data_IF_449823500706
#
_entry.id   IF_449823500706
#
_cell.length_a   1.000
_cell.length_b   1.000
_cell.length_c   1.000
_cell.angle_alpha   90.00
_cell.angle_beta   90.00
_cell.angle_gamma   90.00
#
_symmetry.space_group_name_H-M   'P 1'
#
loop_
_entity.id
_entity.type
_entity.pdbx_description
1 polymer ?
#
# COMPACT_ATOMS: atom_id res chain seq x y z
N UNK A 1 -19.80 37.09 0.06
CA UNK A 1 -19.31 36.22 0.65
C UNK A 1 -18.02 36.62 1.01
N UNK A 2 -17.45 36.37 2.07
CA UNK A 2 -16.14 36.79 2.32
C UNK A 2 -15.94 35.60 2.01
N UNK A 3 -14.77 35.60 0.86
CA UNK A 3 -14.01 34.15 0.36
C UNK A 3 -13.25 33.88 1.90
N UNK A 4 -13.37 32.47 2.68
CA UNK A 4 -12.16 32.18 3.88
C UNK A 4 -10.94 31.52 2.72
N UNK A 5 -9.83 32.41 3.49
CA UNK A 5 -8.66 32.08 3.19
C UNK A 5 -8.02 30.59 4.05
N UNK A 6 -7.41 29.96 3.21
CA UNK A 6 -6.92 28.49 3.64
C UNK A 6 -6.26 28.40 4.80
N UNK A 7 -5.92 28.61 6.07
CA UNK A 7 -5.01 28.40 7.34
C UNK A 7 -4.02 28.01 7.00
N UNK A 8 -2.73 29.05 7.16
CA UNK A 8 -1.10 28.54 7.05
C UNK A 8 -1.01 27.41 8.48
N UNK A 9 -0.41 26.15 8.87
CA UNK A 9 0.28 26.09 9.96
C UNK A 9 1.77 26.67 10.46
N UNK A 10 1.06 27.10 11.69
CA UNK A 10 2.82 27.52 11.99
C UNK A 10 4.09 26.65 11.65
N UNK A 11 5.28 27.53 11.52
CA UNK A 11 6.54 26.41 11.84
C UNK A 11 7.32 26.37 10.27
N UNK A 12 7.87 25.63 9.73
CA UNK A 12 8.45 25.18 8.53
C UNK A 12 9.82 26.69 8.42
N UNK A 13 10.58 26.28 7.45
CA UNK A 13 11.90 26.74 6.75
C UNK A 13 11.52 27.81 5.82
N UNK A 14 11.85 28.85 5.86
CA UNK A 14 12.43 29.85 4.62
C UNK A 14 12.12 28.73 3.03
N UNK A 15 13.50 27.97 3.12
CA UNK A 15 13.47 27.58 1.54
C UNK A 15 12.51 26.49 1.43
N UNK A 16 12.67 25.00 2.17
CA UNK A 16 11.93 24.24 2.09
C UNK A 16 10.48 23.75 3.04
N UNK A 17 10.23 24.93 3.96
CA UNK A 17 8.64 24.60 4.11
C UNK A 17 8.77 24.07 5.43
N UNK A 18 7.96 23.01 5.48
CA UNK A 18 7.74 21.51 6.72
C UNK A 18 8.23 20.89 6.67
N UNK A 19 9.46 20.57 5.44
CA UNK A 19 10.31 19.18 4.86
C UNK A 19 10.62 18.55 5.67
N UNK A 20 11.32 19.46 6.93
CA UNK A 20 12.43 18.47 8.01
C UNK A 20 11.18 17.91 9.02
N UNK A 21 10.07 18.77 9.19
CA UNK A 21 8.63 18.31 10.24
C UNK A 21 8.23 17.30 9.38
N UNK A 22 8.16 17.44 8.59
CA UNK A 22 7.31 16.29 7.73
C UNK A 22 8.23 14.74 7.66
N UNK A 23 9.87 15.26 7.23
CA UNK A 23 10.56 13.99 7.78
C UNK A 23 10.81 12.97 8.80
N UNK A 24 10.70 13.89 9.85
CA UNK A 24 11.50 13.79 11.06
C UNK A 24 10.20 12.92 11.87
N UNK A 25 8.96 14.06 12.36
CA UNK A 25 7.81 13.91 12.96
C UNK A 25 6.34 14.13 12.09
N UNK A 26 6.34 13.43 10.97
CA UNK A 26 4.81 13.89 10.01
C UNK A 26 3.14 13.64 11.10
N UNK A 27 3.58 13.06 11.91
CA UNK A 27 2.18 13.02 12.59
C UNK A 27 2.29 14.43 13.68
N UNK A 28 3.31 14.31 14.49
CA UNK A 28 3.41 15.73 14.81
C UNK A 28 2.90 17.13 14.36
N UNK A 29 3.76 17.04 12.94
CA UNK A 29 3.05 18.29 11.82
C UNK A 29 1.78 18.41 12.03
N UNK A 30 1.38 16.88 11.33
CA UNK A 30 -0.24 16.84 10.88
C UNK A 30 -1.58 17.13 12.21
N UNK A 31 -1.34 17.11 13.27
CA UNK A 31 -1.36 16.97 14.33
C UNK A 31 -1.69 18.87 14.81
N UNK A 32 -0.37 19.26 14.76
CA UNK A 32 -0.46 20.70 14.50
C UNK A 32 -1.43 21.30 13.68
N UNK A 33 -1.24 20.83 12.50
CA UNK A 33 -1.80 21.52 11.16
C UNK A 33 -4.22 21.52 11.93
N UNK A 34 -4.05 20.49 11.90
CA UNK A 34 -5.51 20.54 13.00
C UNK A 34 -5.40 21.33 14.34
N UNK A 35 -5.06 21.25 14.82
CA UNK A 35 -4.86 22.26 16.37
C UNK A 35 -4.88 23.65 15.80
N UNK A 36 -4.11 23.81 14.90
CA UNK A 36 -4.22 25.30 14.61
C UNK A 36 -5.11 25.55 13.57
N UNK A 37 -5.62 25.15 12.87
CA UNK A 37 -6.46 25.46 11.44
C UNK A 37 -7.59 24.55 11.47
N UNK A 38 -7.75 23.78 12.49
CA UNK A 38 -9.16 23.19 12.26
C UNK A 38 -8.93 21.97 11.15
N UNK A 39 -10.46 21.45 10.67
CA UNK A 39 -10.41 20.76 9.65
C UNK A 39 -10.33 20.75 8.31
N UNK A 40 -9.37 21.83 7.96
CA UNK A 40 -9.19 22.31 6.07
C UNK A 40 -7.72 23.46 6.73
N UNK A 41 -6.66 22.90 6.54
CA UNK A 41 -5.10 23.82 7.05
C UNK A 41 -4.24 23.66 5.49
N UNK A 42 -2.98 24.18 5.38
CA UNK A 42 -2.15 24.32 4.80
C UNK A 42 -0.83 24.55 5.46
N UNK A 43 0.15 23.52 4.41
CA UNK A 43 1.59 23.38 4.90
C UNK A 43 2.58 23.27 3.65
N UNK A 44 3.31 24.03 3.88
CA UNK A 44 4.56 23.90 2.53
C UNK A 44 5.56 22.41 2.61
N UNK A 45 5.09 22.27 1.70
CA UNK A 45 6.27 20.65 1.25
C UNK A 45 7.52 21.58 0.09
N UNK A 46 8.37 21.68 0.17
CA UNK A 46 9.47 22.56 -0.70
C UNK A 46 8.69 23.52 -1.83
N UNK A 47 8.25 23.51 -3.06
CA UNK A 47 7.44 24.08 -3.38
C UNK A 47 6.37 23.99 -4.02
N UNK A 48 5.42 23.02 -3.33
CA UNK A 48 3.95 22.50 -2.94
C UNK A 48 3.03 23.04 -1.95
N UNK A 49 2.34 23.48 -2.27
CA UNK A 49 1.38 24.07 -1.80
C UNK A 49 0.29 23.00 -0.96
N UNK A 50 0.63 22.03 0.47
CA UNK A 50 -0.11 20.97 0.17
C UNK A 50 -1.66 21.03 1.30
N UNK A 51 -3.01 21.74 1.06
CA UNK A 51 -4.26 21.19 1.81
C UNK A 51 -4.48 20.23 2.34
N UNK A 52 -4.56 20.48 3.94
CA UNK A 52 -4.90 19.05 4.59
C UNK A 52 -6.03 19.23 5.26
N UNK A 53 -6.71 17.74 5.10
CA UNK A 53 -8.10 17.91 5.23
C UNK A 53 -7.54 16.82 6.25
N UNK A 54 -8.73 17.08 7.40
CA UNK A 54 -9.53 15.98 8.65
C UNK A 54 -11.02 16.39 8.81
N UNK A 55 -11.27 15.35 9.65
CA UNK A 55 -12.68 15.09 10.16
C UNK A 55 -13.41 14.33 9.01
N UNK A 56 -14.44 14.37 8.97
CA UNK A 56 -15.34 13.29 8.29
C UNK A 56 -15.77 13.70 7.03
N UNK A 57 -16.09 15.40 7.06
CA UNK A 57 -16.91 15.68 5.95
C UNK A 57 -15.90 15.63 4.92
N UNK A 58 -14.25 16.81 5.02
CA UNK A 58 -13.30 16.87 4.53
C UNK A 58 -12.34 15.45 3.84
N UNK A 59 -13.09 14.63 4.68
CA UNK A 59 -12.51 13.01 4.29
C UNK A 59 -13.31 12.50 3.10
N UNK A 60 -14.62 12.84 3.60
CA UNK A 60 -15.69 12.65 2.18
C UNK A 60 -15.30 12.73 1.18
N UNK A 61 -15.08 14.11 0.99
CA UNK A 61 -14.95 15.12 -0.09
C UNK A 61 -13.42 14.24 -0.89
N UNK A 62 -12.00 14.37 -0.02
CA UNK A 62 -10.89 13.66 -0.53
C UNK A 62 -10.83 12.21 -1.16
N UNK A 63 -12.29 11.17 -0.63
CA UNK A 63 -11.96 9.84 -1.03
C UNK A 63 -13.15 9.22 -1.98
N UNK A 64 -14.62 10.43 -2.00
CA UNK A 64 -14.89 10.02 -2.65
C UNK A 64 -14.96 10.74 -4.19
N UNK A 65 -14.05 11.78 -4.12
CA UNK A 65 -13.93 12.56 -5.48
C UNK A 65 -13.52 11.17 -6.59
N UNK A 66 -13.29 11.64 -8.31
CA UNK A 66 -13.16 10.54 -9.30
C UNK A 66 -11.72 11.35 -9.07
N UNK A 67 -11.00 10.64 -9.85
CA UNK A 67 -9.97 10.57 -10.08
C UNK A 67 -9.52 12.26 -11.35
N UNK A 68 -10.23 12.40 -12.21
CA UNK A 68 -10.75 13.76 -13.07
C UNK A 68 -11.34 14.80 -11.96
N UNK A 69 -11.20 14.59 -10.77
CA UNK A 69 -11.14 15.87 -9.78
C UNK A 69 -10.18 16.19 -9.00
N UNK A 70 -9.82 15.34 -8.07
CA UNK A 70 -8.59 14.47 -7.71
C UNK A 70 -7.56 13.89 -8.11
N UNK A 71 -6.81 14.44 -8.97
CA UNK A 71 -5.79 12.81 -9.56
C UNK A 71 -4.82 12.79 -8.85
N UNK A 72 -4.79 11.15 -8.33
CA UNK A 72 -3.65 10.25 -7.20
C UNK A 72 -2.33 10.32 -8.21
N UNK A 73 -2.39 10.25 -9.02
CA UNK A 73 -0.96 9.81 -10.56
C UNK A 73 -0.30 10.99 -9.76
N UNK A 74 -0.28 12.24 -10.47
CA UNK A 74 0.06 13.50 -10.63
C UNK A 74 0.36 13.87 -8.85
N UNK A 75 0.15 13.05 -7.83
CA UNK A 75 0.20 13.30 -6.46
C UNK A 75 1.96 12.58 -5.81
N UNK A 76 2.36 11.58 -7.24
CA UNK A 76 2.95 10.31 -6.76
C UNK A 76 4.56 10.27 -7.94
N UNK A 77 4.77 11.51 -8.58
CA UNK A 77 5.97 11.21 -9.36
C UNK A 77 7.18 10.68 -9.02
N UNK A 78 7.38 10.65 -7.77
CA UNK A 78 8.64 10.15 -7.14
C UNK A 78 8.59 8.71 -7.26
N UNK A 79 7.58 7.93 -7.18
CA UNK A 79 7.35 6.76 -7.32
C UNK A 79 7.95 6.07 -8.91
N UNK A 80 8.01 6.62 -9.66
CA UNK A 80 8.46 6.80 -11.57
C UNK A 80 9.78 6.08 -11.21
N UNK A 81 10.75 6.21 -10.85
CA UNK A 81 12.13 5.26 -10.51
C UNK A 81 12.13 3.67 -10.24
N UNK A 82 11.29 3.94 -9.93
CA UNK A 82 10.09 2.50 -8.39
C UNK A 82 9.60 1.45 -9.50
N UNK A 83 8.22 2.20 -10.11
CA UNK A 83 7.39 1.50 -10.82
C UNK A 83 7.96 1.22 -12.41
N UNK A 84 8.52 2.08 -12.69
CA UNK A 84 8.59 2.90 -14.15
C UNK A 84 7.92 3.39 -14.88
N UNK A 85 8.56 3.98 -16.11
CA UNK A 85 8.43 5.24 -17.07
C UNK A 85 7.19 4.54 -17.63
N UNK A 86 6.21 5.27 -17.98
CA UNK A 86 4.97 4.52 -18.32
C UNK A 86 3.70 3.27 -18.15
N UNK A 87 4.12 2.96 -16.31
CA UNK A 87 3.96 2.50 -15.89
C UNK A 87 2.99 2.75 -14.31
N UNK A 88 2.00 2.41 -14.16
CA UNK A 88 0.58 2.79 -12.76
C UNK A 88 0.96 4.21 -12.72
N UNK A 89 1.74 4.97 -11.88
CA UNK A 89 1.32 6.35 -11.89
C UNK A 89 1.78 7.23 -13.07
N UNK A 90 2.92 7.10 -13.60
CA UNK A 90 3.27 6.93 -14.64
C UNK A 90 2.45 6.57 -16.08
N UNK A 91 1.59 6.23 -16.03
CA UNK A 91 0.59 5.59 -16.96
C UNK A 91 -0.64 6.46 -17.32
N UNK A 92 -1.13 6.72 -18.50
CA UNK A 92 -2.07 6.99 -19.23
C UNK A 92 -3.00 6.43 -18.27
N UNK A 93 -4.51 7.18 -17.88
CA UNK A 93 -5.55 6.63 -17.35
C UNK A 93 -6.14 4.97 -17.95
N UNK A 94 -5.89 5.46 -19.39
CA UNK A 94 -6.46 4.17 -20.55
C UNK A 94 -5.25 3.24 -20.45
N UNK A 95 -4.06 3.45 -20.08
CA UNK A 95 -3.25 2.35 -20.08
C UNK A 95 -3.37 1.57 -18.77
N UNK A 96 -3.84 2.59 -18.11
CA UNK A 96 -3.76 2.27 -16.51
C UNK A 96 -4.63 1.24 -16.38
N UNK A 97 -5.64 1.51 -16.79
CA UNK A 97 -7.04 1.15 -17.03
C UNK A 97 -6.71 -0.76 -17.72
N UNK A 98 -5.82 -0.61 -18.18
CA UNK A 98 -5.50 -1.95 -19.06
C UNK A 98 -4.71 -2.78 -18.30
N UNK A 99 -3.85 -2.66 -17.61
CA UNK A 99 -2.31 -3.06 -16.77
C UNK A 99 -3.64 -3.63 -15.40
N UNK A 100 -4.47 -3.27 -15.07
CA UNK A 100 -5.24 -3.14 -14.33
C UNK A 100 -5.99 -4.07 -14.23
N UNK A 101 -6.45 -4.08 -15.72
CA UNK A 101 -8.14 -5.12 -16.25
C UNK A 101 -7.71 -7.01 -16.04
N UNK A 102 -6.56 -7.20 -15.89
CA UNK A 102 -5.92 -8.78 -15.31
C UNK A 102 -6.01 -9.18 -14.20
N UNK A 103 -5.42 -8.03 -13.29
CA UNK A 103 -5.17 -8.12 -12.05
C UNK A 103 -5.80 -9.53 -11.19
N UNK A 104 -5.41 -9.97 -10.39
CA UNK A 104 -5.31 -10.84 -9.35
C UNK A 104 -6.20 -10.91 -8.44
N UNK A 105 -6.56 -9.37 -8.25
CA UNK A 105 -7.73 -8.81 -7.20
C UNK A 105 -9.52 -9.46 -7.73
N UNK A 106 -9.63 -10.07 -8.45
CA UNK A 106 -10.83 -10.17 -9.15
C UNK A 106 -11.65 -11.47 -8.49
N UNK A 107 -13.05 -11.44 -7.75
CA UNK A 107 -13.63 -12.12 -6.74
C UNK A 107 -13.24 -13.80 -7.00
N UNK A 108 -13.03 -13.98 -8.02
CA UNK A 108 -12.93 -16.02 -8.23
C UNK A 108 -11.73 -16.17 -7.81
N UNK A 109 -10.08 -15.17 -8.17
CA UNK A 109 -9.25 -15.54 -7.91
C UNK A 109 -8.79 -15.34 -6.29
N UNK A 110 -9.43 -14.56 -5.77
CA UNK A 110 -9.51 -14.24 -4.15
C UNK A 110 -9.94 -15.09 -3.44
N UNK A 111 -10.66 -15.76 -3.80
CA UNK A 111 -11.42 -17.82 -3.16
C UNK A 111 -9.93 -18.71 -3.07
N UNK A 112 -9.40 -18.46 -3.50
CA UNK A 112 -7.89 -19.21 -3.77
C UNK A 112 -6.34 -18.92 -3.02
N UNK A 113 -6.85 -17.67 -2.25
CA UNK A 113 -5.72 -16.86 -1.65
C UNK A 113 -5.46 -17.41 -0.40
N UNK A 114 -6.65 -17.59 0.96
CA UNK A 114 -6.88 -18.49 1.59
C UNK A 114 -5.89 -19.57 1.82
N UNK A 115 -6.41 -20.30 1.20
CA UNK A 115 -5.19 -21.88 0.91
C UNK A 115 -3.75 -21.45 1.01
N UNK A 116 -3.56 -20.80 -0.08
CA UNK A 116 -2.41 -20.13 -0.50
C UNK A 116 -1.60 -19.95 0.19
N UNK A 117 -2.41 -18.66 1.25
CA UNK A 117 -1.76 -17.63 2.50
C UNK A 117 -1.72 -19.06 3.69
N UNK A 118 -2.61 -20.05 4.02
CA UNK A 118 -2.30 -20.23 4.72
C UNK A 118 -0.99 -21.80 4.35
N UNK A 119 -1.04 -22.03 3.35
CA UNK A 119 0.61 -22.21 2.78
C UNK A 119 1.47 -22.27 3.22
N UNK A 120 1.79 -20.93 2.63
CA UNK A 120 2.60 -20.00 2.92
C UNK A 120 3.03 -19.67 4.61
N UNK A 121 1.98 -19.94 5.16
CA UNK A 121 2.50 -19.89 6.52
C UNK A 121 2.64 -20.81 7.48
N UNK A 122 2.04 -21.92 7.00
CA UNK A 122 2.59 -23.33 7.41
C UNK A 122 4.44 -23.82 7.41
N UNK A 123 4.74 -23.18 5.93
CA UNK A 123 6.20 -23.43 5.84
C UNK A 123 7.13 -22.83 6.76
N UNK A 124 6.49 -21.56 6.54
CA UNK A 124 7.18 -20.33 7.72
C UNK A 124 7.78 -20.88 8.64
N UNK A 125 6.83 -21.62 9.83
CA UNK A 125 6.50 -21.93 11.14
C UNK A 125 6.78 -23.71 11.08
N UNK A 126 6.99 -24.06 10.27
CA UNK A 126 7.11 -25.77 10.09
C UNK A 126 8.46 -25.76 11.11
N UNK A 127 9.24 -25.31 11.27
CA UNK A 127 10.38 -25.87 12.15
C UNK A 127 10.34 -24.95 13.65
N UNK A 128 9.56 -24.41 13.87
CA UNK A 128 9.01 -23.74 15.29
C UNK A 128 9.37 -24.92 15.89
N UNK A 129 9.78 -24.81 17.48
CA UNK A 129 9.04 -25.66 18.19
C UNK A 129 8.00 -24.70 19.30
N UNK A 130 8.33 -25.65 20.80
CA UNK A 130 7.02 -24.59 21.92
C UNK A 130 7.54 -23.39 22.48
N UNK A 131 8.67 -23.37 21.89
CA UNK A 131 9.66 -22.05 22.31
C UNK A 131 10.19 -21.45 21.64
N UNK A 132 10.43 -20.15 21.93
CA UNK A 132 11.35 -19.42 20.44
C UNK A 132 10.98 -17.90 20.83
N UNK A 133 12.06 -17.33 20.04
CA UNK A 133 11.95 -15.51 19.96
C UNK A 133 12.02 -15.63 18.38
N UNK A 134 11.24 -14.43 17.97
CA UNK A 134 11.64 -14.05 16.88
C UNK A 134 10.96 -12.33 16.36
N UNK A 135 11.81 -11.74 15.48
CA UNK A 135 11.48 -10.31 15.50
C UNK A 135 10.56 -10.09 14.65
N UNK A 136 9.60 -9.57 15.25
CA UNK A 136 7.54 -9.61 14.34
C UNK A 136 7.51 -9.30 13.04
N UNK A 137 8.61 -7.84 12.86
CA UNK A 137 8.31 -7.22 11.87
C UNK A 137 9.01 -8.27 10.86
N UNK A 138 10.32 -8.47 10.79
CA UNK A 138 10.88 -9.21 10.03
C UNK A 138 9.99 -10.65 9.56
N UNK A 139 9.65 -11.11 10.36
CA UNK A 139 8.29 -12.48 10.02
C UNK A 139 7.42 -12.03 9.04
N UNK A 140 6.70 -11.15 9.42
CA UNK A 140 5.72 -10.38 8.52
C UNK A 140 6.28 -9.83 7.34
N UNK A 141 6.88 -9.59 7.33
CA UNK A 141 7.78 -8.72 6.36
C UNK A 141 7.93 -10.00 5.50
N UNK A 142 8.98 -11.00 5.61
CA UNK A 142 9.12 -12.28 4.79
C UNK A 142 7.91 -12.87 4.38
N UNK A 143 6.89 -13.01 5.50
CA UNK A 143 5.49 -13.96 5.14
C UNK A 143 5.10 -13.04 3.98
N UNK A 144 4.61 -11.76 4.06
CA UNK A 144 3.91 -10.74 3.53
C UNK A 144 4.55 -10.61 1.87
N UNK A 145 5.68 -11.00 1.76
CA UNK A 145 6.62 -10.95 -0.04
C UNK A 145 6.12 -12.11 -0.59
N UNK A 146 5.99 -13.06 0.45
CA UNK A 146 5.63 -14.42 0.21
C UNK A 146 4.37 -14.75 -0.79
N UNK A 147 3.54 -14.12 0.53
CA UNK A 147 2.26 -14.43 0.17
C UNK A 147 1.48 -13.68 -0.62
N UNK A 148 1.91 -12.03 -0.55
CA UNK A 148 1.66 -11.29 -2.20
C UNK A 148 2.55 -11.56 -3.37
N UNK A 149 3.42 -12.15 -3.09
CA UNK A 149 3.89 -12.47 -4.60
C UNK A 149 3.11 -14.19 -5.31
N UNK A 150 2.65 -15.14 -4.39
CA UNK A 150 1.46 -16.39 -4.70
C UNK A 150 0.13 -15.65 -4.90
N UNK A 151 -0.15 -15.21 -4.28
CA UNK A 151 -1.27 -14.44 -4.05
C UNK A 151 -1.66 -13.69 -5.40
N UNK A 152 -1.06 -12.50 -5.73
CA UNK A 152 -1.20 -11.69 -6.58
C UNK A 152 -0.62 -11.89 -7.85
N UNK A 153 1.08 -12.80 -8.25
CA UNK A 153 1.40 -12.63 -9.60
C UNK A 153 1.45 -14.12 -9.74
N UNK A 154 1.58 -15.14 -9.13
CA UNK A 154 1.26 -16.85 -8.81
C UNK A 154 1.75 -17.97 -7.95
N UNK A 155 1.41 -18.40 -8.36
CA UNK A 155 2.27 -19.86 -6.91
C UNK A 155 3.56 -20.06 -8.20
N UNK A 156 3.59 -20.36 -8.90
CA UNK A 156 4.69 -20.54 -10.23
C UNK A 156 6.11 -19.36 -10.16
N UNK A 157 5.18 -18.53 -9.93
CA UNK A 157 6.11 -17.41 -9.99
C UNK A 157 6.64 -17.12 -8.99
N UNK A 158 6.16 -17.51 -7.51
CA UNK A 158 6.59 -17.81 -6.33
C UNK A 158 7.86 -18.30 -6.31
N UNK A 159 7.68 -20.10 -6.88
CA UNK A 159 8.19 -21.17 -7.28
C UNK A 159 10.11 -20.59 -7.77
N UNK A 160 10.00 -19.71 -8.98
CA UNK A 160 10.93 -19.60 -9.15
C UNK A 160 11.76 -18.27 -8.95
N UNK A 161 11.29 -17.65 -8.05
CA UNK A 161 11.89 -16.20 -7.31
C UNK A 161 13.26 -16.77 -6.42
N UNK A 162 14.19 -16.83 -6.70
CA UNK A 162 15.29 -16.66 -5.84
C UNK A 162 15.65 -15.53 -4.68
N UNK A 163 16.90 -15.90 -4.14
CA UNK A 163 17.42 -14.93 -2.67
C UNK A 163 17.80 -13.17 -4.04
N UNK A 164 18.18 -13.75 -5.09
CA UNK A 164 18.26 -12.52 -6.10
C UNK A 164 17.15 -11.20 -6.07
N UNK A 165 15.61 -11.82 -6.29
CA UNK A 165 14.54 -11.25 -6.19
C UNK A 165 14.42 -10.06 -4.74
N UNK A 166 14.36 -10.79 -4.10
CA UNK A 166 14.10 -10.49 -2.46
C UNK A 166 15.22 -9.27 -2.37
N UNK A 167 16.11 -9.57 -2.50
CA UNK A 167 17.57 -8.53 -2.53
C UNK A 167 17.74 -7.14 -3.43
N UNK A 168 16.96 -7.35 -4.66
CA UNK A 168 16.53 -6.29 -5.48
C UNK A 168 15.54 -5.49 -5.25
N UNK A 169 14.30 -6.41 -4.91
CA UNK A 169 13.49 -5.74 -3.95
C UNK A 169 13.40 -4.51 -2.77
N UNK A 170 14.11 -5.39 -1.88
CA UNK A 170 14.55 -4.27 -0.92
C UNK A 170 15.73 -3.33 -0.88
N UNK A 171 16.48 -3.13 -2.23
CA UNK A 171 17.13 -1.85 -2.77
C UNK A 171 16.12 -0.85 -3.29
N UNK A 172 15.20 -1.26 -3.53
CA UNK A 172 13.86 -0.99 -4.39
C UNK A 172 13.13 0.05 -3.11
N UNK A 173 13.23 -0.29 -2.07
CA UNK A 173 12.29 -0.14 -1.03
C UNK A 173 13.25 1.13 -0.49
N UNK A 174 14.42 0.77 0.26
CA UNK A 174 15.52 1.44 0.13
C UNK A 174 15.38 2.84 -0.63
N UNK A 175 15.15 3.05 -1.99
CA UNK A 175 14.96 3.71 -2.28
C UNK A 175 13.72 5.21 -2.37
N UNK A 176 13.19 4.91 -1.18
CA UNK A 176 12.04 5.49 -1.15
C UNK A 176 12.23 6.52 0.23
N UNK A 177 13.39 6.96 -0.12
CA UNK A 177 13.94 8.65 1.07
C UNK A 177 13.04 9.36 0.70
N UNK A 178 12.39 10.07 2.05
CA UNK A 178 11.41 11.38 1.96
C UNK A 178 12.31 12.38 0.75
N UNK A 179 13.45 12.49 0.47
CA UNK A 179 14.00 13.16 -0.33
C UNK A 179 13.79 13.13 -1.62
N UNK A 180 12.67 11.93 -2.41
CA UNK A 180 12.29 11.98 -3.09
C UNK A 180 11.20 12.95 -3.67
N UNK A 181 10.76 13.51 -2.78
CA UNK A 181 9.52 14.33 -2.44
C UNK A 181 10.12 15.69 -3.45
N UNK A 182 11.63 16.12 -3.10
CA UNK A 182 12.69 17.34 -3.59
C UNK A 182 13.07 16.54 -5.12
N UNK A 183 13.41 15.61 -5.15
CA UNK A 183 13.65 15.29 -6.81
C UNK A 183 14.10 13.96 -6.30
N UNK A 184 13.42 13.11 -7.40
CA UNK A 184 13.87 11.24 -7.13
C UNK A 184 14.96 11.25 -7.86
N UNK A 185 15.54 11.38 -8.67
CA UNK A 185 16.56 11.59 -9.66
C UNK A 185 17.83 11.94 -8.63
N UNK A 186 18.05 12.43 -7.90
CA UNK A 186 18.67 12.97 -6.91
C UNK A 186 20.16 12.58 -6.90
N UNK A 187 21.33 12.19 -7.13
CA UNK A 187 22.61 11.29 -7.54
C UNK A 187 23.22 10.77 -6.05
N UNK A 188 22.55 10.43 -5.27
CA UNK A 188 22.55 9.82 -3.94
C UNK A 188 22.66 8.40 -3.93
N UNK A 189 23.63 7.57 -3.11
CA UNK A 189 23.80 6.10 -3.35
C UNK A 189 22.13 5.02 -3.32
N UNK A 190 21.17 5.52 -2.14
CA UNK A 190 20.30 4.68 -2.16
C UNK A 190 19.59 4.98 -3.44
N UNK A 191 19.19 6.50 -4.12
CA UNK A 191 18.90 6.47 -5.56
C UNK A 191 19.50 5.91 -6.44
N UNK A 192 20.43 5.59 -6.47
CA UNK A 192 22.30 4.93 -7.79
C UNK A 192 21.12 3.08 -7.35
N UNK A 193 21.51 2.50 -6.23
CA UNK A 193 21.15 1.47 -5.81
C UNK A 193 19.98 1.11 -6.30
N UNK A 194 18.69 1.46 -5.76
CA UNK A 194 17.23 1.70 -6.43
C UNK A 194 17.09 1.43 -7.91
N UNK A 195 17.78 2.32 -9.15
CA UNK A 195 17.68 2.35 -10.18
C UNK A 195 18.86 0.86 -10.68
N UNK A 196 19.98 0.75 -10.03
CA UNK A 196 20.36 -0.57 -10.61
C UNK A 196 19.90 -1.62 -10.13
N UNK A 197 18.76 -1.62 -9.06
CA UNK A 197 18.01 -2.75 -8.96
C UNK A 197 16.92 -2.68 -9.62
N UNK A 198 16.44 -1.74 -10.04
CA UNK A 198 14.94 -1.37 -11.47
C UNK A 198 15.25 -2.48 -12.40
N UNK A 199 16.77 -2.06 -12.85
CA UNK A 199 17.27 -2.76 -14.23
C UNK A 199 17.43 -4.10 -13.57
N UNK A 200 18.09 -4.93 -12.69
CA UNK A 200 18.66 -6.01 -12.68
C UNK A 200 16.62 -7.14 -12.12
N UNK A 201 15.93 -6.18 -11.86
CA UNK A 201 14.83 -6.92 -11.64
C UNK A 201 14.06 -7.28 -12.95
N UNK A 202 14.47 -5.93 -14.15
CA UNK A 202 13.96 -6.22 -15.04
C UNK A 202 14.53 -6.88 -16.03
N UNK A 203 15.56 -7.19 -16.04
CA UNK A 203 16.35 -8.52 -16.86
C UNK A 203 16.04 -9.53 -16.33
N UNK A 204 15.86 -10.02 -14.37
CA UNK A 204 14.91 -10.98 -13.47
C UNK A 204 13.68 -11.65 -14.60
N UNK A 205 12.81 -10.58 -14.79
CA UNK A 205 11.37 -10.85 -15.27
C UNK A 205 11.72 -11.11 -16.64
N UNK A 206 12.56 -10.51 -17.05
CA UNK A 206 12.82 -11.41 -18.63
C UNK A 206 13.01 -12.47 -18.74
N UNK A 207 13.35 -12.95 -18.53
CA UNK A 207 14.53 -14.34 -18.02
C UNK A 207 13.57 -15.25 -17.80
N UNK A 208 12.45 -15.03 -16.85
CA UNK A 208 11.22 -15.56 -16.01
C UNK A 208 10.21 -15.95 -17.35
N UNK A 209 9.86 -14.40 -18.08
CA UNK A 209 9.33 -14.55 -19.52
C UNK A 209 9.24 -14.94 -20.32
N UNK A 210 10.28 -14.96 -21.02
CA UNK A 210 11.25 -15.94 -21.88
C UNK A 210 11.15 -17.55 -21.79
N UNK A 211 11.00 -17.90 -20.41
CA UNK A 211 11.03 -19.44 -19.95
C UNK A 211 9.92 -20.05 -19.94
N UNK A 212 8.81 -18.73 -19.81
CA UNK A 212 7.16 -19.26 -19.87
C UNK A 212 6.67 -19.29 -21.34
N UNK A 213 7.38 -18.26 -22.20
CA UNK A 213 6.91 -18.34 -23.70
C UNK A 213 7.21 -19.66 -24.36
N UNK A 214 8.37 -20.37 -23.95
CA UNK A 214 9.58 -21.26 -24.33
C UNK A 214 8.44 -22.82 -23.65
N UNK A 215 8.28 -22.60 -22.43
CA UNK A 215 7.48 -23.46 -22.24
C UNK A 215 5.82 -23.11 -21.56
N UNK A 216 5.12 -22.95 -22.35
CA UNK A 216 3.52 -22.01 -21.72
C UNK A 216 2.96 -23.44 -21.14
N UNK A 217 1.83 -23.01 -19.99
CA UNK A 217 1.41 -24.29 -19.08
C UNK A 217 0.21 -25.00 -19.94
N UNK A 218 0.32 -26.18 -19.80
CA UNK A 218 -0.54 -26.70 -20.77
C UNK A 218 -2.34 -26.69 -20.60
N UNK A 219 -2.32 -26.14 -19.34
CA UNK A 219 -4.28 -26.12 -19.17
C UNK A 219 -4.31 -24.89 -18.47
N UNK A 220 -5.48 -24.69 -18.84
CA UNK A 220 -5.85 -23.29 -18.77
C UNK A 220 -5.79 -22.97 -16.95
N UNK A 221 -6.25 -23.85 -15.89
CA UNK A 221 -6.38 -23.31 -14.79
C UNK A 221 -4.91 -23.44 -14.01
N UNK A 222 -3.73 -23.74 -14.70
CA UNK A 222 -2.26 -23.56 -14.51
C UNK A 222 -1.98 -22.14 -14.73
N UNK A 223 -2.42 -21.09 -15.04
CA UNK A 223 -2.28 -20.23 -15.53
C UNK A 223 -2.25 -19.16 -14.75
N UNK A 224 -1.13 -18.22 -14.11
CA UNK A 224 -0.49 -17.34 -12.97
C UNK A 224 -0.79 -16.03 -13.97
N UNK A 225 -0.79 -14.67 -12.87
CA UNK A 225 -0.84 -13.79 -13.95
C UNK A 225 0.14 -13.15 -14.57
N UNK A 226 1.41 -13.74 -14.67
CA UNK A 226 2.33 -14.25 -15.55
C UNK A 226 2.39 -14.83 -17.41
N UNK A 227 1.71 -15.76 -16.74
CA UNK A 227 1.49 -16.41 -17.96
C UNK A 227 0.01 -15.66 -19.13
N UNK A 228 -0.82 -14.90 -18.17
CA UNK A 228 -2.15 -14.21 -18.41
C UNK A 228 -1.23 -13.16 -19.67
N UNK A 229 -0.61 -12.65 -18.87
CA UNK A 229 0.50 -10.81 -18.59
C UNK A 229 0.86 -11.47 -20.42
N UNK A 230 2.10 -12.21 -20.55
CA UNK A 230 2.70 -12.40 -21.55
C UNK A 230 2.02 -13.32 -22.80
N UNK A 231 0.78 -13.61 -22.60
CA UNK A 231 -0.01 -14.77 -23.88
C UNK A 231 -1.05 -13.03 -24.38
N UNK A 232 -1.19 -12.00 -23.66
CA UNK A 232 -1.63 -11.12 -23.81
C UNK A 232 -1.06 -10.27 -25.78
N UNK A 233 -1.73 -9.80 -26.52
CA UNK A 233 -1.46 -9.47 -28.04
C UNK A 233 -1.96 -8.09 -28.01
N UNK A 234 -1.34 -7.31 -28.74
CA UNK A 234 -1.69 -6.63 -29.29
C UNK A 234 -2.36 -6.17 -30.83
N UNK A 235 -2.94 -5.14 -31.62
CA UNK A 235 -3.86 -5.32 -32.49
C UNK A 235 -2.78 -6.13 -33.78
N UNK A 236 -1.81 -5.48 -33.91
CA UNK A 236 -0.31 -6.18 -34.49
C UNK A 236 0.08 -7.74 -34.26
N UNK A 237 -0.21 -8.36 -33.57
CA UNK A 237 -0.04 -9.30 -32.57
C UNK A 237 1.06 -9.56 -31.93
N UNK A 238 1.75 -8.72 -31.75
CA UNK A 238 2.93 -8.37 -30.99
C UNK A 238 2.67 -8.38 -29.33
N UNK A 239 3.59 -8.82 -28.54
CA UNK A 239 3.57 -8.95 -26.96
C UNK A 239 2.58 -7.36 -26.40
N UNK A 240 1.60 -7.46 -26.05
CA UNK A 240 1.13 -5.92 -25.48
C UNK A 240 1.99 -4.93 -24.41
N UNK A 241 2.42 -6.16 -23.30
CA UNK A 241 3.36 -5.32 -22.21
C UNK A 241 4.90 -6.35 -22.36
N UNK A 242 5.76 -5.18 -22.50
CA UNK A 242 7.29 -5.35 -22.12
C UNK A 242 7.27 -5.74 -20.78
N UNK A 243 9.12 -6.68 -20.87
CA UNK A 243 9.11 -6.81 -19.52
C UNK A 243 9.35 -5.59 -18.31
N UNK A 244 9.47 -4.21 -18.93
CA UNK A 244 9.72 -3.27 -18.18
C UNK A 244 8.40 -2.75 -17.38
N UNK A 245 6.96 -3.23 -18.25
CA UNK A 245 6.08 -2.74 -17.21
C UNK A 245 5.20 -4.11 -16.84
N UNK A 246 5.67 -5.35 -16.92
CA UNK A 246 5.18 -6.56 -16.32
C UNK A 246 6.35 -6.20 -14.75
N UNK A 247 7.37 -5.88 -14.94
CA UNK A 247 8.02 -6.04 -13.93
C UNK A 247 7.34 -4.63 -12.88
N UNK A 248 6.91 -3.44 -13.67
CA UNK A 248 6.37 -2.47 -12.90
C UNK A 248 4.92 -2.64 -11.97
N UNK A 249 4.34 -3.39 -12.56
CA UNK A 249 2.92 -4.02 -12.47
C UNK A 249 3.25 -5.17 -11.32
N UNK A 250 4.25 -5.93 -11.09
CA UNK A 250 4.57 -6.96 -9.95
C UNK A 250 4.96 -6.08 -8.77
N UNK A 251 5.40 -4.80 -9.31
CA UNK A 251 6.41 -4.37 -8.07
C UNK A 251 5.35 -3.33 -7.45
N UNK A 252 4.59 -2.84 -7.92
CA UNK A 252 3.48 -1.89 -7.34
C UNK A 252 2.30 -2.65 -6.77
N UNK A 253 1.96 -4.38 -7.31
CA UNK A 253 1.13 -5.09 -6.31
C UNK A 253 2.03 -5.53 -5.47
N UNK A 254 3.30 -5.65 -5.25
CA UNK A 254 4.18 -6.14 -3.99
C UNK A 254 4.25 -4.91 -3.08
N UNK A 255 4.35 -3.77 -3.51
CA UNK A 255 4.12 -2.99 -2.95
C UNK A 255 3.00 -2.45 -2.12
N UNK A 256 1.99 -2.66 -2.60
CA UNK A 256 0.41 -2.14 -2.26
C UNK A 256 0.08 -3.80 -0.83
N UNK A 257 0.70 -5.06 -1.85
CA UNK A 257 0.68 -6.34 -0.80
C UNK A 257 1.49 -6.71 0.94
N UNK A 258 2.94 -5.50 0.56
CA UNK A 258 3.50 -5.92 1.21
C UNK A 258 3.92 -5.42 3.01
N UNK A 259 4.22 -3.84 2.60
CA UNK A 259 4.30 -2.90 3.64
C UNK A 259 2.50 -2.71 4.43
N UNK A 260 1.52 -2.94 3.87
CA UNK A 260 0.10 -2.32 4.47
C UNK A 260 -0.35 -3.80 5.51
N UNK A 261 0.24 -4.63 4.82
CA UNK A 261 -0.04 -6.33 5.67
C UNK A 261 0.68 -6.57 6.24
N UNK A 262 2.31 -6.61 6.57
CA UNK A 262 3.07 -6.56 7.80
C UNK A 262 2.66 -5.74 8.71
N UNK A 263 2.90 -4.46 8.11
CA UNK A 263 2.59 -3.54 9.78
C UNK A 263 1.20 -3.93 9.66
N UNK A 264 -0.02 -3.74 9.31
CA UNK A 264 -1.01 -4.50 10.30
C UNK A 264 -1.50 -5.63 10.74
N UNK A 265 -0.48 -6.61 10.00
CA UNK A 265 -0.52 -8.07 11.12
C UNK A 265 0.03 -8.00 12.06
N UNK A 266 1.35 -7.06 11.94
CA UNK A 266 2.45 -7.08 13.86
C UNK A 266 1.48 -5.94 13.91
N UNK A 267 0.98 -4.85 14.28
CA UNK A 267 0.68 -4.17 14.97
C UNK A 267 -0.80 -4.72 15.53
N UNK A 268 -1.87 -6.04 15.05
CA UNK A 268 -2.55 -6.38 15.46
C UNK A 268 -2.18 -7.70 16.18
N UNK A 269 -1.21 -8.23 16.27
CA UNK A 269 -0.82 -9.33 17.11
C UNK A 269 -0.05 -8.48 18.66
N UNK A 270 0.42 -7.41 18.20
CA UNK A 270 1.12 -6.35 19.62
C UNK A 270 -0.38 -6.05 20.14
N UNK A 271 -1.35 -5.61 19.85
CA UNK A 271 -2.68 -5.38 20.34
C UNK A 271 -3.02 -6.22 21.34
N UNK A 272 -3.58 -7.52 20.18
CA UNK A 272 -3.78 -8.66 20.99
C UNK A 272 -3.49 -9.15 22.03
N UNK A 273 -1.56 -9.04 22.37
CA UNK A 273 -0.79 -9.47 23.52
C UNK A 273 -0.82 -8.63 24.58
N UNK A 274 -1.30 -7.04 24.01
CA UNK A 274 -1.47 -6.32 25.23
C UNK A 274 -2.80 -6.10 25.82
N UNK A 275 -4.11 -6.81 25.51
CA UNK A 275 -5.61 -7.02 25.50
C UNK A 275 -5.29 -8.65 25.72
N UNK A 276 -5.49 -9.53 26.79
CA UNK A 276 -5.43 -10.63 27.05
C UNK A 276 -6.81 -10.91 26.84
N UNK A 277 -7.93 -10.31 27.45
CA UNK A 277 -9.56 -10.51 27.47
C UNK A 277 -9.80 -10.34 26.00
N UNK A 278 -9.39 -9.58 25.23
CA UNK A 278 -9.20 -9.88 23.32
C UNK A 278 -9.17 -10.58 22.87
N UNK A 279 -7.53 -11.50 23.36
CA UNK A 279 -6.86 -12.17 22.52
C UNK A 279 -7.86 -13.52 23.25
N UNK A 280 -7.84 -13.84 24.42
CA UNK A 280 -8.46 -15.10 24.95
C UNK A 280 -10.27 -15.53 24.15
N UNK A 281 -10.96 -13.79 23.88
CA UNK A 281 -12.51 -13.79 23.01
C UNK A 281 -12.18 -14.60 21.20
N UNK A 282 -11.20 -13.55 20.60
CA UNK A 282 -10.68 -14.13 19.31
C UNK A 282 -10.01 -15.74 19.70
N UNK A 283 -9.38 -16.18 20.39
CA UNK A 283 -8.77 -17.10 20.38
C UNK A 283 -9.78 -18.55 20.58
N UNK A 284 -10.48 -18.05 21.23
CA UNK A 284 -12.05 -18.94 21.59
C UNK A 284 -12.77 -18.69 20.00
N UNK A 285 -13.06 -17.76 19.37
CA UNK A 285 -13.70 -17.80 18.36
C UNK A 285 -13.05 -18.62 17.26
N UNK A 286 -12.04 -18.51 17.29
CA UNK A 286 -10.90 -19.41 16.19
C UNK A 286 -11.26 -20.99 16.41
N UNK A 287 -11.42 -21.37 17.61
CA UNK A 287 -11.48 -22.63 18.16
C UNK A 287 -12.79 -23.05 17.97
N UNK A 288 -13.52 -22.57 17.91
CA UNK A 288 -14.91 -23.03 18.17
C UNK A 288 -15.59 -22.89 16.30
N UNK A 289 -14.59 -22.32 15.52
CA UNK A 289 -14.97 -22.40 14.12
C UNK A 289 -14.30 -23.43 13.30
N UNK A 290 -12.93 -23.80 14.06
CA UNK A 290 -12.32 -24.91 13.80
C UNK A 290 -12.22 -25.82 14.39
N UNK A 291 -13.07 -26.22 15.07
CA UNK A 291 -12.93 -27.56 16.49
C UNK A 291 -13.56 -28.80 15.53
N UNK A 292 -14.35 -28.76 14.40
CA UNK A 292 -15.00 -29.64 13.63
C UNK A 292 -13.76 -29.89 12.61
N UNK A 293 -12.72 -29.60 12.60
CA UNK A 293 -11.55 -29.75 11.46
C UNK A 293 -12.63 -28.75 10.32
N UNK A 294 -12.82 -27.85 10.72
CA UNK A 294 -13.11 -27.15 9.27
C UNK A 294 -11.59 -26.53 8.39
N UNK A 295 -11.64 -26.22 6.94
CA UNK A 295 -10.31 -25.82 6.62
C UNK A 295 -10.31 -24.17 6.66
N UNK A 296 -9.04 -23.81 6.66
CA UNK A 296 -9.28 -22.16 6.17
C UNK A 296 -9.67 -22.08 4.95
N UNK A 297 -10.56 -21.02 4.46
CA UNK A 297 -11.39 -20.71 3.53
C UNK A 297 -11.78 -19.19 3.57
N UNK A 298 -11.82 -19.11 2.32
CA UNK A 298 -12.53 -17.76 1.91
C UNK A 298 -14.08 -17.45 2.85
N UNK A 299 -14.57 -18.36 2.74
CA UNK A 299 -15.99 -18.39 3.63
C UNK A 299 -15.45 -18.53 5.05
N UNK A 300 -14.75 -18.97 5.44
CA UNK A 300 -14.53 -18.79 7.24
C UNK A 300 -14.60 -17.44 7.32
N UNK A 301 -13.86 -16.35 6.56
CA UNK A 301 -13.64 -15.09 6.70
C UNK A 301 -15.03 -14.23 7.36
N UNK A 302 -16.23 -14.95 7.18
CA UNK A 302 -17.27 -14.28 7.40
C UNK A 302 -17.78 -14.75 8.77
N UNK A 303 -17.07 -15.95 9.51
CA UNK A 303 -17.46 -16.45 10.63
C UNK A 303 -16.59 -16.19 11.72
N UNK A 304 -15.63 -14.83 11.40
CA UNK A 304 -14.89 -15.12 12.85
C UNK A 304 -15.22 -13.24 12.73
N UNK A 305 -16.25 -12.23 13.12
CA UNK A 305 -16.08 -11.21 13.72
C UNK A 305 -15.30 -10.07 14.31
N UNK A 306 -15.03 -11.13 15.76
CA UNK A 306 -14.15 -11.03 16.36
C UNK A 306 -12.82 -10.00 16.00
N UNK A 307 -12.32 -11.09 15.32
CA UNK A 307 -10.93 -11.45 14.30
C UNK A 307 -11.01 -9.80 13.65
N UNK A 308 -12.16 -9.52 12.78
CA UNK A 308 -12.28 -8.88 11.54
C UNK A 308 -12.47 -7.58 12.59
N UNK A 309 -12.98 -7.17 13.99
CA UNK A 309 -13.38 -6.32 14.80
C UNK A 309 -11.55 -5.63 14.86
N UNK A 310 -10.96 -6.73 15.36
CA UNK A 310 -9.67 -6.44 16.31
C UNK A 310 -8.89 -5.84 14.93
N UNK A 311 -8.88 -6.35 13.60
CA UNK A 311 -8.32 -5.64 12.43
C UNK A 311 -8.42 -4.59 11.96
N UNK A 312 -9.83 -4.27 12.02
CA UNK A 312 -10.49 -2.67 11.83
C UNK A 312 -9.86 -1.62 12.91
N UNK A 313 -9.84 -2.15 14.32
CA UNK A 313 -9.01 -1.25 15.80
C UNK A 313 -8.07 -0.89 15.30
N UNK A 314 -6.96 -2.20 14.78
CA UNK A 314 -5.94 -2.20 14.76
C UNK A 314 -5.69 -0.54 13.71
N UNK A 315 -6.11 -0.98 12.47
CA UNK A 315 -6.45 0.10 11.48
C UNK A 315 -6.85 1.45 11.24
N UNK A 316 -7.39 1.35 12.25
CA UNK A 316 -7.74 2.71 13.05
C UNK A 316 -6.73 3.46 14.30
N UNK A 317 -5.99 2.35 14.84
CA UNK A 317 -5.17 3.10 15.99
C UNK A 317 -3.68 3.38 15.02
N UNK A 318 -2.82 1.92 14.31
CA UNK A 318 -1.85 2.01 13.53
C UNK A 318 -2.48 1.75 12.06
N UNK A 319 -2.60 2.65 11.12
CA UNK A 319 -2.89 2.92 9.83
C UNK A 319 -1.88 3.10 9.18
N UNK A 320 -1.21 2.07 8.14
CA UNK A 320 0.12 1.76 7.55
C UNK A 320 -0.38 2.82 6.47
N UNK A 321 -0.65 3.96 5.69
CA UNK A 321 -1.02 4.74 5.19
C UNK A 321 -1.03 6.06 5.92
N UNK A 322 -0.04 6.66 6.55
CA UNK A 322 -0.64 7.99 7.14
C UNK A 322 -1.05 8.94 6.86
N UNK A 323 -0.33 9.35 5.44
CA UNK A 323 -0.81 10.06 4.78
C UNK A 323 -1.21 9.77 3.36
N UNK A 324 -2.49 10.14 2.67
CA UNK A 324 -2.24 9.81 1.56
C UNK A 324 -3.10 11.75 0.46
N UNK A 325 -2.14 11.59 -0.84
CA UNK A 325 -2.24 13.05 -1.71
C UNK A 325 -2.90 12.76 -2.95
N UNK A 326 -3.27 13.58 -2.98
CA UNK A 326 -3.99 13.80 -4.28
C UNK A 326 -3.28 15.23 -4.98
N UNK A 327 -3.86 15.83 -6.43
CA UNK A 327 -3.59 16.95 -6.87
C UNK A 327 -5.16 17.31 -7.19
N UNK A 328 -5.53 18.60 -7.32
CA UNK A 328 -6.88 18.78 -7.44
C UNK A 328 -6.76 19.35 -9.08
N UNK A 329 -7.83 18.92 -9.70
CA UNK A 329 -7.84 19.24 -11.33
C UNK A 329 -9.47 20.17 -11.55
N UNK A 330 -9.69 21.00 -10.54
CA UNK A 330 -10.75 22.51 -10.71
C UNK A 330 -10.04 22.88 -9.42
N UNK A 331 -11.34 23.73 -9.31
CA UNK A 331 -11.82 24.89 -8.32
C UNK A 331 -12.78 23.65 -7.72
N UNK A 332 -12.69 23.67 -6.29
CA UNK A 332 -13.46 22.94 -5.14
C UNK A 332 -13.68 24.02 -3.69
N UNK A 333 -14.58 23.50 -3.02
CA UNK A 333 -15.12 24.29 -2.33
C UNK A 333 -15.29 23.14 -1.23
N UNK A 334 -14.25 22.83 0.10
CA UNK A 334 -14.05 22.33 1.55
C UNK A 334 -14.48 22.78 2.49
N UNK A 335 -15.61 22.40 3.18
CA UNK A 335 -16.13 23.15 4.52
C UNK A 335 -15.66 24.94 4.60
N UNK A 336 -16.14 25.31 3.95
CA UNK A 336 -16.21 26.88 3.25
C UNK A 336 -14.69 27.18 2.92
N UNK A 337 -13.71 26.27 2.74
CA UNK A 337 -12.77 26.69 2.02
C UNK A 337 -12.41 26.38 0.54
N UNK A 338 -11.39 27.30 -0.25
CA UNK A 338 -11.22 27.07 -1.55
C UNK A 338 -10.54 26.10 -1.82
N UNK A 339 -9.97 25.33 -2.70
CA UNK A 339 -9.09 24.38 -3.30
C UNK A 339 -9.49 25.06 -4.58
N UNK A 340 -7.74 25.16 -4.89
CA UNK A 340 -7.46 25.73 -6.36
C UNK A 340 -6.89 24.50 -7.51
N UNK A 341 -6.90 24.39 -8.73
CA UNK A 341 -6.40 24.12 -9.59
C UNK A 341 -5.15 23.66 -9.40
N UNK A 342 -4.67 22.71 -9.24
CA UNK A 342 -3.03 22.17 -9.09
C UNK A 342 -2.94 22.47 -7.67
N UNK A 343 -3.81 22.66 -6.76
CA UNK A 343 -3.20 22.62 -5.47
C UNK A 343 -3.04 21.09 -5.15
N UNK A 344 -1.93 20.36 -3.91
CA UNK A 344 -1.90 19.22 -3.45
C UNK A 344 -2.90 19.17 -2.21
N UNK A 345 -3.99 18.00 -2.17
CA UNK A 345 -4.91 17.75 -1.26
C UNK A 345 -4.35 16.33 -0.61
N UNK A 346 -4.08 16.67 0.35
CA UNK A 346 -3.71 15.65 1.71
C UNK A 346 -4.70 14.82 2.98
N UNK A 347 -4.80 14.12 2.92
CA UNK A 347 -5.89 13.50 3.81
C UNK A 347 -4.81 12.43 4.94
N UNK A 348 -5.36 12.45 6.26
CA UNK A 348 -4.52 11.68 6.87
C UNK A 348 -5.27 10.25 7.48
N UNK A 349 -5.57 9.47 7.53
CA UNK A 349 -6.25 8.21 8.66
C UNK A 349 -5.50 8.32 9.65
N UNK A 350 -4.01 8.58 10.19
CA UNK A 350 -3.60 8.85 11.51
C UNK A 350 -3.96 10.08 12.03
N UNK A 351 -4.36 11.29 11.74
CA UNK A 351 -5.23 12.04 12.33
C UNK A 351 -6.33 11.51 12.37
N UNK A 352 -7.46 11.41 11.13
CA UNK A 352 -8.57 11.72 11.18
C UNK A 352 -8.98 10.89 11.95
N UNK A 353 -8.64 9.48 12.41
CA UNK A 353 -9.53 7.87 13.05
C UNK A 353 -8.77 8.36 14.51
N UNK A 354 -8.43 9.41 15.06
CA UNK A 354 -8.20 9.62 16.58
C UNK A 354 -8.91 10.83 16.74
N UNK A 355 -9.82 11.14 16.03
CA UNK A 355 -11.05 13.12 16.30
C UNK A 355 -11.82 12.61 17.38
N UNK A 356 -11.61 13.24 18.50
CA UNK A 356 -12.61 12.59 19.57
C UNK A 356 -14.14 12.80 19.39
N UNK A 357 -14.41 13.24 18.46
CA UNK A 357 -15.69 13.89 18.15
C UNK A 357 -16.30 12.95 17.54
N UNK A 358 -15.72 11.57 16.73
CA UNK A 358 -16.11 11.05 16.12
C UNK A 358 -15.31 9.52 16.67
N UNK A 359 -14.61 9.48 17.69
CA UNK A 359 -13.90 8.76 18.04
C UNK A 359 -13.81 8.41 19.57
N UNK A 360 -15.00 8.27 20.48
CA UNK A 360 -14.77 8.56 22.40
C UNK A 360 -13.50 7.96 22.56
N UNK A 361 -12.94 8.45 23.39
CA UNK A 361 -11.46 7.65 23.78
C UNK A 361 -10.62 6.94 23.00
N UNK A 362 -10.31 8.27 21.93
CA UNK A 362 -9.75 7.82 20.53
C UNK A 362 -8.12 6.79 20.45
N UNK A 363 -7.67 7.03 22.03
CA UNK A 363 -6.49 6.32 21.94
C UNK A 363 -6.54 4.79 22.51
N UNK A 364 -7.50 3.86 23.08
CA UNK A 364 -8.04 3.27 23.72
C UNK A 364 -8.60 2.13 22.18
N UNK A 365 -7.88 0.97 22.65
CA UNK A 365 -7.95 -0.35 21.70
C UNK A 365 -9.52 -0.68 22.53
N UNK A 366 -10.45 -0.84 20.92
CA UNK A 366 -11.73 -1.22 21.65
C UNK A 366 -12.11 -1.53 20.43
N UNK A 367 -11.72 -2.97 20.15
CA UNK A 367 -12.61 -3.78 18.89
C UNK A 367 -13.43 -4.31 18.50
#
# INVERSE_FOLDING_TARGET
MTTLTVPRVSGGEEEHGHLEEFRTDPIALMNRIREECGDVGWFQLVDKHVIFLSGAQANEFFFRSADEDLDQAEAYPFMTPIFGEGVVFDASPERRKEMLHNSALRGEQMKGHATTIEGEVKKMIADWGDEGEIELLDFFSELTIYTSTACLIGLKFREQLDGRFANYYHELERGTDPLCYVDPYLPIESFKRRDEARVKLVALVQEIMDGRLANPPKDKADRDMLDVLVSVKDEDGNARFSAHEVTGMFISLMFAGHHTSSGTSSWTLIELIRHPEVYADVLKELEDLYADGQEVSFHALRQIPKLDNVVKETLRLHPPLIILMRVAKGEFEVAGFPIHDGDFVAASPAISNRIPEDFPDPDVFSP
#
